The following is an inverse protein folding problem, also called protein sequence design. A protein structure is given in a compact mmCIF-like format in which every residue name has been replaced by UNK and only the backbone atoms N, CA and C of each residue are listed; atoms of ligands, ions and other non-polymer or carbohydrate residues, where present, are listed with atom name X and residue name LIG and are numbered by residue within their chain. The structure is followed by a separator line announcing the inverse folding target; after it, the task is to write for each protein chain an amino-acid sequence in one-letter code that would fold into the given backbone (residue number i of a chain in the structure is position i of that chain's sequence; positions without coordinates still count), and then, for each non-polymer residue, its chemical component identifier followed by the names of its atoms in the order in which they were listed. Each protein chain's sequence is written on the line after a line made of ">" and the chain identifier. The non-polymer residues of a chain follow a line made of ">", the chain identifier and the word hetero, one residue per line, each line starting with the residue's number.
data_IF_658732831938
#
_entry.id   IF_658732831938
#
_cell.length_a   1.000
_cell.length_b   1.000
_cell.length_c   1.000
_cell.angle_alpha   90.00
_cell.angle_beta   90.00
_cell.angle_gamma   90.00
#
_symmetry.space_group_name_H-M   'P 1'
#
loop_
_entity.id
_entity.type
_entity.pdbx_description
1 polymer ?
2 non-polymer ?
3 non-polymer ?
4 non-polymer ?
5 water ?
#
# COMPACT_ATOMS: atom_id res chain seq x y z
N UNK A 2 -14.54 16.48 8.49
CA UNK A 2 -14.44 15.08 8.12
C UNK A 2 -14.66 14.17 9.32
N UNK A 3 -14.50 14.73 10.51
CA UNK A 3 -14.63 13.95 11.73
C UNK A 3 -13.33 13.29 12.12
N UNK A 4 -13.12 13.17 13.42
CA UNK A 4 -11.92 12.57 13.99
C UNK A 4 -11.85 11.07 13.68
N UNK A 5 -10.68 10.62 13.21
CA UNK A 5 -10.46 9.20 13.02
C UNK A 5 -10.60 8.46 14.34
N UNK A 6 -11.16 7.25 14.28
CA UNK A 6 -11.20 6.37 15.43
C UNK A 6 -9.79 6.07 15.88
N UNK A 7 -9.65 5.56 17.10
CA UNK A 7 -8.35 5.26 17.65
C UNK A 7 -7.59 4.27 16.76
N UNK A 8 -8.29 3.24 16.30
CA UNK A 8 -7.65 2.27 15.41
C UNK A 8 -7.24 2.89 14.08
N UNK A 9 -8.06 3.78 13.52
CA UNK A 9 -7.71 4.41 12.26
C UNK A 9 -6.58 5.44 12.45
N UNK A 10 -6.46 6.03 13.64
CA UNK A 10 -5.29 6.86 13.95
C UNK A 10 -4.02 6.03 13.86
N UNK A 11 -4.04 4.84 14.45
CA UNK A 11 -2.91 3.93 14.33
C UNK A 11 -2.63 3.60 12.86
N UNK A 12 -3.69 3.33 12.09
CA UNK A 12 -3.53 3.05 10.66
C UNK A 12 -2.89 4.23 9.95
N UNK A 13 -3.35 5.43 10.28
CA UNK A 13 -2.77 6.63 9.66
C UNK A 13 -1.29 6.78 10.01
N UNK A 14 -0.94 6.44 11.25
CA UNK A 14 0.45 6.44 11.67
C UNK A 14 1.29 5.49 10.83
N UNK A 15 0.80 4.26 10.66
CA UNK A 15 1.49 3.28 9.83
C UNK A 15 1.69 3.82 8.42
N UNK A 16 0.62 4.38 7.85
CA UNK A 16 0.69 4.94 6.50
C UNK A 16 1.77 6.02 6.38
N UNK A 17 1.80 6.95 7.34
CA UNK A 17 2.83 7.97 7.36
C UNK A 17 4.22 7.34 7.41
N UNK A 18 4.38 6.32 8.25
CA UNK A 18 5.67 5.63 8.31
C UNK A 18 6.03 4.99 6.97
N UNK A 19 5.07 4.34 6.32
CA UNK A 19 5.38 3.68 5.05
C UNK A 19 5.84 4.68 4.00
N UNK A 20 5.35 5.91 4.10
CA UNK A 20 5.69 6.98 3.16
C UNK A 20 6.92 7.79 3.57
N UNK A 21 7.51 7.45 4.72
CA UNK A 21 8.60 8.24 5.29
C UNK A 21 9.98 7.89 4.72
N UNK A 22 10.93 8.80 4.87
CA UNK A 22 12.23 8.62 4.23
C UNK A 22 12.97 7.36 4.68
N UNK A 23 12.74 6.93 5.92
CA UNK A 23 13.48 5.79 6.44
C UNK A 23 13.17 4.49 5.69
N UNK A 24 12.03 4.43 5.00
CA UNK A 24 11.70 3.24 4.24
C UNK A 24 11.72 3.46 2.73
N UNK A 25 12.17 4.63 2.29
CA UNK A 25 12.05 4.98 0.88
C UNK A 25 12.81 4.04 -0.05
N UNK A 26 13.90 3.44 0.43
CA UNK A 26 14.72 2.60 -0.43
C UNK A 26 13.96 1.40 -1.00
N UNK A 27 12.95 0.92 -0.27
CA UNK A 27 12.12 -0.17 -0.78
C UNK A 27 10.65 0.24 -0.94
N UNK A 28 10.25 1.39 -0.39
CA UNK A 28 8.85 1.81 -0.52
C UNK A 28 8.55 2.56 -1.81
N UNK A 29 9.56 3.15 -2.45
CA UNK A 29 9.24 4.10 -3.52
C UNK A 29 8.40 3.54 -4.70
N UNK A 30 8.55 2.25 -5.05
CA UNK A 30 7.72 1.77 -6.18
C UNK A 30 6.23 1.82 -5.87
N UNK A 31 5.88 1.95 -4.59
CA UNK A 31 4.49 1.83 -4.16
C UNK A 31 3.85 3.17 -3.86
N UNK A 32 4.58 4.25 -4.15
CA UNK A 32 4.11 5.59 -3.81
C UNK A 32 2.91 6.05 -4.64
N UNK A 33 2.88 5.67 -5.91
CA UNK A 33 1.89 6.18 -6.86
C UNK A 33 1.32 5.04 -7.70
N UNK A 34 0.15 5.26 -8.33
CA UNK A 34 -0.41 4.20 -9.18
C UNK A 34 0.57 3.74 -10.25
N UNK A 35 0.67 2.43 -10.47
CA UNK A 35 1.42 1.93 -11.62
C UNK A 35 0.93 2.60 -12.90
N UNK A 36 1.86 3.21 -13.63
CA UNK A 36 1.60 3.76 -14.96
C UNK A 36 2.04 2.72 -15.98
N UNK A 37 1.08 1.90 -16.43
CA UNK A 37 1.41 0.72 -17.21
C UNK A 37 2.04 1.10 -18.54
N UNK A 38 1.49 2.10 -19.20
CA UNK A 38 2.04 2.50 -20.50
C UNK A 38 3.45 3.06 -20.34
N UNK A 39 3.65 3.88 -19.31
CA UNK A 39 4.96 4.46 -19.04
C UNK A 39 6.03 3.39 -18.82
N UNK A 40 5.65 2.31 -18.14
CA UNK A 40 6.59 1.25 -17.79
C UNK A 40 6.67 0.18 -18.88
N UNK A 41 5.79 0.27 -19.87
CA UNK A 41 5.78 -0.68 -20.97
C UNK A 41 5.18 -2.02 -20.60
N UNK A 42 4.41 -2.05 -19.52
CA UNK A 42 3.80 -3.30 -19.08
C UNK A 42 2.35 -3.36 -19.56
N UNK A 43 2.20 -3.65 -20.85
CA UNK A 43 0.91 -3.50 -21.52
C UNK A 43 -0.09 -4.58 -21.17
N UNK A 44 0.33 -5.54 -20.35
CA UNK A 44 -0.57 -6.57 -19.85
C UNK A 44 -0.98 -6.34 -18.39
N UNK A 45 -0.50 -5.25 -17.79
CA UNK A 45 -0.70 -5.04 -16.36
C UNK A 45 -2.17 -5.03 -15.96
N UNK A 46 -3.00 -4.32 -16.73
CA UNK A 46 -4.40 -4.18 -16.35
C UNK A 46 -5.26 -5.35 -16.80
N UNK A 47 -4.67 -6.27 -17.55
CA UNK A 47 -5.34 -7.54 -17.83
C UNK A 47 -5.13 -8.51 -16.68
N UNK A 48 -4.03 -8.33 -15.97
CA UNK A 48 -3.64 -9.24 -14.90
C UNK A 48 -4.07 -8.72 -13.54
N UNK A 49 -3.95 -7.41 -13.35
CA UNK A 49 -4.30 -6.73 -12.11
C UNK A 49 -5.63 -6.00 -12.26
N UNK A 50 -6.68 -6.57 -11.68
CA UNK A 50 -8.03 -6.04 -11.84
C UNK A 50 -8.31 -4.87 -10.90
N UNK A 51 -7.61 -4.86 -9.76
CA UNK A 51 -7.84 -3.86 -8.72
C UNK A 51 -6.55 -3.21 -8.26
N UNK A 52 -6.04 -2.25 -9.05
CA UNK A 52 -4.78 -1.58 -8.71
C UNK A 52 -4.89 -0.87 -7.37
N UNK A 53 -3.77 -0.80 -6.66
CA UNK A 53 -3.73 -0.06 -5.41
C UNK A 53 -2.30 0.42 -5.14
N UNK A 54 -2.18 1.55 -4.46
CA UNK A 54 -0.89 2.15 -4.15
C UNK A 54 -1.03 3.06 -2.94
N UNK A 55 0.08 3.51 -2.37
CA UNK A 55 0.01 4.25 -1.12
C UNK A 55 -0.64 5.62 -1.26
N UNK A 56 -0.51 6.27 -2.42
CA UNK A 56 -1.15 7.58 -2.60
C UNK A 56 -2.66 7.43 -2.59
N UNK A 57 -3.15 6.32 -3.12
CA UNK A 57 -4.59 6.07 -3.14
C UNK A 57 -5.09 5.76 -1.72
N UNK A 58 -4.32 4.97 -0.97
CA UNK A 58 -4.65 4.72 0.43
C UNK A 58 -4.68 6.03 1.23
N UNK A 59 -3.71 6.90 0.98
CA UNK A 59 -3.64 8.19 1.68
C UNK A 59 -4.86 9.04 1.37
N UNK A 60 -5.23 9.12 0.10
CA UNK A 60 -6.41 9.89 -0.29
C UNK A 60 -7.66 9.33 0.37
N UNK A 61 -7.79 8.01 0.38
CA UNK A 61 -8.95 7.37 1.00
C UNK A 61 -8.99 7.65 2.51
N UNK A 62 -7.83 7.66 3.17
CA UNK A 62 -7.81 7.98 4.59
C UNK A 62 -8.23 9.44 4.83
N UNK A 63 -7.67 10.34 4.04
CA UNK A 63 -7.98 11.77 4.15
C UNK A 63 -9.46 12.04 3.93
N UNK A 64 -10.05 11.31 2.99
CA UNK A 64 -11.46 11.46 2.63
C UNK A 64 -12.38 10.65 3.54
N UNK A 65 -11.81 9.98 4.54
CA UNK A 65 -12.59 9.16 5.47
C UNK A 65 -13.36 8.04 4.77
N UNK A 66 -12.77 7.53 3.69
CA UNK A 66 -13.34 6.42 2.96
C UNK A 66 -13.32 5.15 3.81
N UNK A 67 -12.22 4.90 4.53
CA UNK A 67 -12.12 3.70 5.36
C UNK A 67 -12.99 3.79 6.59
N UNK A 68 -13.85 2.81 6.79
CA UNK A 68 -14.70 2.88 7.97
C UNK A 68 -14.08 2.15 9.15
N UNK A 69 -13.10 1.29 8.89
CA UNK A 69 -12.38 0.66 9.98
C UNK A 69 -10.97 0.21 9.57
N UNK A 70 -10.20 -0.24 10.54
CA UNK A 70 -8.82 -0.68 10.30
C UNK A 70 -8.74 -1.82 9.31
N UNK A 71 -9.72 -2.72 9.37
CA UNK A 71 -9.75 -3.89 8.50
C UNK A 71 -9.81 -3.48 7.03
N UNK A 72 -10.60 -2.46 6.73
CA UNK A 72 -10.73 -2.00 5.36
C UNK A 72 -9.41 -1.40 4.88
N UNK A 73 -8.76 -0.63 5.75
CA UNK A 73 -7.46 -0.06 5.44
C UNK A 73 -6.44 -1.16 5.13
N UNK A 74 -6.36 -2.14 6.03
CA UNK A 74 -5.38 -3.22 5.90
C UNK A 74 -5.61 -4.02 4.62
N UNK A 75 -6.87 -4.23 4.26
CA UNK A 75 -7.16 -4.97 3.04
C UNK A 75 -6.62 -4.25 1.81
N UNK A 76 -6.68 -2.92 1.79
CA UNK A 76 -6.11 -2.17 0.66
C UNK A 76 -4.58 -2.25 0.64
N UNK A 77 -3.94 -2.09 1.80
CA UNK A 77 -2.48 -2.16 1.81
C UNK A 77 -2.05 -3.56 1.35
N UNK A 78 -2.75 -4.58 1.82
CA UNK A 78 -2.38 -5.94 1.43
C UNK A 78 -2.68 -6.20 -0.05
N UNK A 79 -3.75 -5.59 -0.57
CA UNK A 79 -4.07 -5.71 -2.00
C UNK A 79 -2.93 -5.15 -2.85
N UNK A 80 -2.39 -4.01 -2.43
CA UNK A 80 -1.23 -3.42 -3.10
C UNK A 80 -0.05 -4.40 -3.18
N UNK A 81 0.27 -5.06 -2.07
CA UNK A 81 1.36 -6.03 -2.08
C UNK A 81 1.01 -7.23 -2.94
N UNK A 82 -0.22 -7.71 -2.82
CA UNK A 82 -0.66 -8.87 -3.60
C UNK A 82 -0.57 -8.62 -5.10
N UNK A 83 -0.91 -7.42 -5.53
CA UNK A 83 -0.80 -7.11 -6.96
C UNK A 83 0.64 -7.25 -7.42
N UNK A 84 1.57 -6.82 -6.57
CA UNK A 84 2.98 -6.93 -6.88
C UNK A 84 3.40 -8.39 -6.99
N UNK A 85 2.96 -9.21 -6.03
CA UNK A 85 3.30 -10.64 -6.05
C UNK A 85 2.63 -11.37 -7.20
N UNK A 86 1.49 -10.86 -7.66
CA UNK A 86 0.75 -11.50 -8.75
C UNK A 86 1.40 -11.21 -10.10
N UNK A 87 1.79 -9.96 -10.32
CA UNK A 87 2.28 -9.57 -11.63
C UNK A 87 3.72 -9.99 -11.89
N UNK A 88 4.57 -9.87 -10.86
CA UNK A 88 6.01 -10.05 -11.01
C UNK A 88 6.49 -11.45 -10.64
N UNK A 89 7.53 -11.94 -11.31
CA UNK A 89 8.12 -13.20 -10.86
C UNK A 89 8.69 -13.06 -9.46
N UNK A 90 8.67 -14.14 -8.68
CA UNK A 90 9.02 -14.09 -7.25
C UNK A 90 10.46 -13.67 -6.98
N UNK A 91 11.34 -13.78 -7.97
CA UNK A 91 12.73 -13.38 -7.78
C UNK A 91 13.04 -11.96 -8.25
N UNK A 92 12.02 -11.21 -8.65
CA UNK A 92 12.20 -9.82 -9.11
C UNK A 92 12.58 -8.88 -7.96
N UNK A 93 13.43 -7.89 -8.24
CA UNK A 93 13.82 -6.92 -7.23
C UNK A 93 12.61 -6.25 -6.56
N UNK A 94 11.57 -5.95 -7.33
CA UNK A 94 10.44 -5.20 -6.75
C UNK A 94 9.67 -6.07 -5.76
N UNK A 95 9.69 -7.38 -5.97
CA UNK A 95 9.05 -8.31 -5.05
C UNK A 95 9.79 -8.35 -3.72
N UNK A 96 11.12 -8.31 -3.76
CA UNK A 96 11.91 -8.24 -2.54
C UNK A 96 11.61 -6.96 -1.76
N UNK A 97 11.42 -5.86 -2.48
CA UNK A 97 11.06 -4.59 -1.88
C UNK A 97 9.67 -4.67 -1.24
N UNK A 98 8.72 -5.28 -1.95
CA UNK A 98 7.38 -5.47 -1.42
C UNK A 98 7.41 -6.26 -0.13
N UNK A 99 8.15 -7.37 -0.12
CA UNK A 99 8.26 -8.21 1.08
C UNK A 99 8.77 -7.39 2.27
N UNK A 100 9.77 -6.57 2.02
CA UNK A 100 10.35 -5.75 3.09
C UNK A 100 9.36 -4.71 3.60
N UNK A 101 8.67 -4.02 2.70
CA UNK A 101 7.68 -3.04 3.14
C UNK A 101 6.51 -3.72 3.84
N UNK A 102 6.13 -4.90 3.38
CA UNK A 102 5.02 -5.61 4.01
C UNK A 102 5.42 -6.07 5.41
N UNK A 103 6.69 -6.39 5.61
CA UNK A 103 7.16 -6.73 6.95
C UNK A 103 6.99 -5.54 7.89
N UNK A 104 7.41 -4.36 7.44
CA UNK A 104 7.19 -3.15 8.21
C UNK A 104 5.71 -2.97 8.53
N UNK A 105 4.88 -3.08 7.51
CA UNK A 105 3.45 -2.93 7.70
C UNK A 105 2.85 -3.94 8.69
N UNK A 106 3.09 -5.23 8.45
CA UNK A 106 2.43 -6.24 9.26
C UNK A 106 2.84 -6.18 10.73
N UNK A 107 4.11 -5.91 11.00
CA UNK A 107 4.52 -5.89 12.39
C UNK A 107 3.94 -4.70 13.12
N UNK A 108 3.81 -3.55 12.46
CA UNK A 108 3.21 -2.42 13.16
C UNK A 108 1.68 -2.53 13.21
N UNK A 109 1.07 -3.09 12.17
CA UNK A 109 -0.38 -3.29 12.19
C UNK A 109 -0.77 -4.21 13.35
N UNK A 110 0.09 -5.18 13.65
CA UNK A 110 -0.15 -6.11 14.75
C UNK A 110 -0.14 -5.42 16.12
N UNK A 111 0.42 -4.21 16.18
CA UNK A 111 0.45 -3.44 17.43
C UNK A 111 -0.78 -2.55 17.61
N UNK A 112 -1.82 -2.81 16.82
CA UNK A 112 -3.10 -2.12 16.91
C UNK A 112 -3.63 -2.06 18.34
N UNK A 113 -3.96 -0.86 18.82
CA UNK A 113 -4.57 -0.73 20.15
C UNK A 113 -5.94 -1.41 20.22
X LIG B 1 8.89 -2.45 -15.69
X LIG B 1 8.08 -2.58 -14.53
X LIG B 1 7.69 -3.78 -14.09
X LIG B 1 8.07 -4.76 -14.74
X LIG B 1 6.81 -4.02 -12.83
X LIG B 1 5.33 -4.04 -13.18
X LIG B 1 4.65 -2.71 -13.30
X LIG B 1 7.09 -2.91 -11.75
X LIG B 1 8.54 -2.79 -11.37
X LIG B 1 6.22 -2.93 -10.57
X LIG B 1 5.45 -3.92 -10.06
X LIG B 1 4.83 -3.49 -8.96
X LIG B 1 5.17 -2.22 -8.71
X LIG B 1 4.65 -1.45 -7.60
X LIG B 1 6.09 -1.78 -9.75
X LIG B 1 6.82 -0.51 -10.06
X LIG B 1 6.15 0.75 -9.86
X LIG B 1 6.75 2.02 -10.12
X LIG B 1 6.10 3.21 -9.92
X LIG B 1 6.75 4.46 -10.21
X LIG B 1 8.04 1.97 -10.61
X LIG B 1 8.71 0.73 -10.82
X LIG B 1 8.14 -0.52 -10.57
X LIG B 1 9.01 -1.72 -10.86
X LIG B 1 10.46 -1.85 -10.26
X LIG B 1 10.80 -1.30 -9.06
X LIG B 1 12.08 -1.39 -8.51
X LIG B 1 13.03 -2.05 -9.21
X LIG B 1 14.67 -2.19 -8.56
X LIG B 1 12.78 -2.63 -10.43
X LIG B 1 11.47 -2.52 -10.94
X LIG B 1 9.96 -2.73 -15.54
X LIG B 1 8.91 -1.42 -16.10
X LIG B 1 8.62 -3.06 -16.60
X LIG B 1 7.07 -5.03 -12.44
X LIG B 1 5.15 -4.60 -14.13
X LIG B 1 4.76 -4.66 -12.45
X LIG B 1 5.29 -1.92 -13.71
X LIG B 1 4.28 -2.31 -12.33
X LIG B 1 3.74 -2.67 -13.94
X LIG B 1 7.00 -1.96 -12.37
X LIG B 1 3.59 -1.63 -7.27
X LIG B 1 4.63 -0.34 -7.75
X LIG B 1 5.18 -1.53 -6.62
X LIG B 1 5.12 0.78 -9.46
X LIG B 1 6.42 5.29 -9.56
X LIG B 1 6.67 4.83 -11.26
X LIG B 1 7.88 4.48 -10.08
X LIG B 1 8.61 2.90 -10.85
X LIG B 1 9.75 0.82 -11.22
X LIG B 1 10.06 -0.73 -8.41
X LIG B 1 12.24 -0.89 -7.50
X LIG B 1 13.62 -3.17 -10.97
X LIG B 1 11.23 -2.99 -11.95
X LIG C 1 -7.05 -8.43 4.76
X LIG D 1 5.24 -10.28 8.19
X LIG D 1 5.76 -11.05 7.00
X LIG D 1 7.09 -10.67 6.74
X LIG D 1 4.90 -10.77 5.79
X LIG D 1 5.46 -11.46 4.70
X LIG D 1 4.78 -11.32 3.47
X LIG D 1 5.43 -12.24 2.46
X LIG D 1 6.90 -11.90 2.32
X LIG D 1 4.80 -12.09 1.22
X LIG D 1 5.43 -10.78 9.01
X LIG D 1 4.27 -10.17 8.11
X LIG D 1 5.67 -9.41 8.23
X LIG D 1 5.73 -12.01 7.20
X LIG D 1 7.44 -11.20 6.12
X LIG D 1 4.90 -9.81 5.60
X LIG D 1 3.99 -11.07 5.95
X LIG D 1 3.85 -11.56 3.58
X LIG D 1 4.85 -10.40 3.16
X LIG D 1 5.34 -13.17 2.76
X LIG D 1 7.00 -11.07 1.82
X LIG D 1 7.36 -12.62 1.85
X LIG D 1 7.30 -11.80 3.21
X LIG D 1 3.92 -12.17 1.32
#
# INVERSE_FOLDING_TARGET
>A
SMGKLSEQLKHCNGILKELLSKKHAAYAWPFYKPVDASALGVHDYHDIIKHPMDLSTVKRKMENRDYRDAQEFAADVRLMFSNCYKYNPPDHDVVAMARKLQDVFEFRYAKMPD
>B hetero
1 9J5 CBC OBA CAX OBB CAW CAY CAZ CAJ NAI CAK NAS NAT CAU CAV NAL CAM CAO CAP OBD CBE CAQ CAR CAN CAH CAE CAD CAC CAB CLA CAG CAF HBC HBE HBD HAY HAZ HA0 HA2 HA1 HA3 HAJ HAX HAV HAW HAO HBF HBG HBH HAQ HAR HAD HAC HAG HAF
>C hetero
1 CL CL
>D hetero
1 DQW CAD CAB OAA CAC OAE CAF CAG CAI OAH HAG HAE HAF HAB HAA HAC HAD HAI HAH HAJ HAL HAM HAK HAN
#
